data_IF_439141319210
#
_entry.id   IF_439141319210
#
_cell.length_a   1.000
_cell.length_b   1.000
_cell.length_c   1.000
_cell.angle_alpha   90.00
_cell.angle_beta   90.00
_cell.angle_gamma   90.00
#
_symmetry.space_group_name_H-M   'P 1'
#
loop_
_entity.id
_entity.type
_entity.pdbx_description
1 polymer ?
#
# COMPACT_ATOMS: atom_id res chain seq x y z
N UNK A 1 -8.51 8.97 23.19
CA UNK A 1 -6.98 8.15 23.05
C UNK A 1 -6.97 7.22 22.16
N UNK A 2 -6.34 7.84 20.81
CA UNK A 2 -6.14 7.27 19.70
C UNK A 2 -5.16 6.97 20.04
N UNK A 3 -5.00 4.88 20.32
CA UNK A 3 -3.84 4.16 20.40
C UNK A 3 -3.09 4.51 18.89
N UNK A 4 -1.70 4.52 18.79
CA UNK A 4 -1.54 3.85 17.69
C UNK A 4 -1.89 2.93 16.41
N UNK A 5 -2.14 3.37 16.01
CA UNK A 5 -2.93 2.35 14.85
C UNK A 5 -2.13 1.15 14.06
N UNK A 6 -1.67 -0.42 14.88
CA UNK A 6 -1.16 -1.09 13.85
C UNK A 6 -1.11 -0.88 12.28
N UNK A 7 -0.12 -1.09 11.85
CA UNK A 7 -0.15 -1.48 10.00
C UNK A 7 -1.09 -2.27 9.97
N UNK A 8 -1.82 -3.33 10.36
CA UNK A 8 -2.86 -4.05 10.60
C UNK A 8 -3.95 -3.39 10.03
N UNK A 9 -4.24 -2.27 10.96
CA UNK A 9 -5.60 -1.47 11.41
C UNK A 9 -5.37 -0.58 9.38
N UNK A 10 -4.13 -0.20 10.23
CA UNK A 10 -4.36 1.07 8.49
C UNK A 10 -4.54 -0.13 7.45
N UNK A 11 -3.91 -0.74 6.97
CA UNK A 11 -4.50 -1.49 5.93
C UNK A 11 -5.65 -2.24 5.77
N UNK A 12 -5.93 -2.33 6.89
CA UNK A 12 -7.77 -2.53 6.96
C UNK A 12 -8.86 -1.87 6.30
N UNK A 13 -8.20 -0.71 6.54
CA UNK A 13 -9.14 0.90 6.48
C UNK A 13 -8.93 1.67 5.03
N UNK A 14 -7.93 0.62 4.21
CA UNK A 14 -7.95 1.18 2.76
C UNK A 14 -8.80 0.29 1.69
N UNK A 15 -8.92 0.97 0.84
CA UNK A 15 -9.25 0.27 -0.56
C UNK A 15 -8.80 -1.25 -0.61
N UNK A 16 -9.74 -1.86 -0.74
CA UNK A 16 -9.07 -3.42 -1.82
C UNK A 16 -8.11 -3.40 -2.05
N UNK A 17 -8.22 -2.26 -3.28
CA UNK A 17 -7.07 -2.73 -4.62
C UNK A 17 -5.62 -1.74 -4.18
N UNK A 18 -5.57 -0.33 -3.45
CA UNK A 18 -4.68 -0.21 -2.37
C UNK A 18 -4.07 -1.65 -1.72
N UNK A 19 -4.92 -1.93 -0.83
CA UNK A 19 -4.24 -2.72 0.14
C UNK A 19 -3.44 -4.24 -0.34
N UNK A 20 -4.29 -4.21 -2.12
CA UNK A 20 -3.81 -5.72 -2.24
C UNK A 20 -1.91 -5.05 -2.99
N UNK A 21 -2.26 -3.74 -3.48
CA UNK A 21 -0.57 -3.05 -4.17
C UNK A 21 0.44 -2.89 -2.92
N UNK A 22 -0.45 -2.51 -1.84
CA UNK A 22 0.78 -2.20 -0.82
C UNK A 22 1.13 -3.78 -0.17
N UNK A 23 0.45 -4.45 -0.08
CA UNK A 23 0.46 -6.30 0.77
C UNK A 23 1.21 -6.63 -0.45
N UNK A 24 1.48 -6.57 -1.81
CA UNK A 24 2.64 -7.17 -2.79
C UNK A 24 3.52 -6.68 -2.53
N UNK A 25 3.90 -5.25 -2.15
CA UNK A 25 4.79 -4.27 -2.32
C UNK A 25 5.96 -4.67 -1.16
N UNK A 26 4.93 -4.32 0.40
CA UNK A 26 5.81 -4.07 1.23
C UNK A 26 5.45 -5.19 2.02
N UNK A 27 4.52 -6.49 1.96
CA UNK A 27 4.74 -8.08 2.72
C UNK A 27 5.48 -8.71 1.60
N UNK A 28 5.14 -8.80 0.55
CA UNK A 28 5.98 -10.07 -0.25
C UNK A 28 7.49 -9.57 -1.58
N UNK A 29 7.40 -7.97 -0.90
CA UNK A 29 8.45 -7.40 -1.39
C UNK A 29 8.72 -7.63 -3.21
N UNK A 30 7.32 -7.37 -3.51
CA UNK A 30 6.90 -7.77 -5.32
C UNK A 30 7.15 -6.05 -5.70
N UNK A 31 8.08 -5.88 -6.72
CA UNK A 31 8.69 -4.50 -7.73
C UNK A 31 7.39 -4.26 -8.21
N UNK A 32 7.29 -2.82 -8.22
CA UNK A 32 6.02 -2.26 -8.59
C UNK A 32 5.83 -2.29 -10.24
N UNK A 33 7.03 -2.74 -10.80
CA UNK A 33 6.84 -3.32 -12.47
C UNK A 33 6.32 -4.43 -12.25
N UNK A 34 6.78 -5.94 -11.69
CA UNK A 34 5.91 -6.68 -11.02
C UNK A 34 4.63 -7.02 -10.89
N UNK A 35 4.34 -6.16 -9.72
CA UNK A 35 2.80 -5.64 -9.74
C UNK A 35 1.63 -5.41 -10.73
N UNK A 36 2.52 -4.64 -11.84
CA UNK A 36 1.87 -3.97 -12.52
C UNK A 36 1.51 -4.84 -13.71
N UNK A 37 2.72 -5.51 -14.29
CA UNK A 37 2.67 -6.80 -15.27
C UNK A 37 1.35 -7.98 -14.41
N UNK A 38 1.32 -8.14 -13.16
CA UNK A 38 0.20 -9.62 -12.71
C UNK A 38 -1.21 -8.65 -12.87
N UNK A 39 -1.39 -7.19 -12.54
CA UNK A 39 -2.41 -6.73 -12.33
C UNK A 39 -2.97 -5.54 -14.13
N UNK A 40 -2.07 -6.29 -15.05
CA UNK A 40 -2.41 -5.62 -16.46
C UNK A 40 -2.45 -3.69 -16.19
N UNK A 41 -2.18 -3.25 -15.22
CA UNK A 41 -2.22 -1.71 -15.13
C UNK A 41 -0.55 -1.04 -15.23
N UNK A 42 -0.57 0.51 -15.71
CA UNK A 42 0.51 1.00 -15.89
C UNK A 42 1.45 0.87 -14.65
N UNK A 43 2.40 0.88 -14.53
CA UNK A 43 3.61 1.13 -13.19
C UNK A 43 3.67 1.66 -12.76
N UNK A 44 3.31 3.43 -13.24
CA UNK A 44 3.01 4.51 -12.71
C UNK A 44 1.80 4.55 -11.85
N UNK A 45 0.79 3.56 -11.69
CA UNK A 45 -0.07 3.57 -11.29
C UNK A 45 0.15 2.88 -9.86
N UNK A 46 0.91 2.03 -10.12
CA UNK A 46 1.28 0.76 -8.82
C UNK A 46 2.15 1.63 -8.18
N UNK A 47 3.01 2.63 -8.57
CA UNK A 47 3.87 3.68 -7.95
C UNK A 47 3.20 4.97 -7.38
N UNK A 48 2.34 5.63 -7.79
CA UNK A 48 1.10 6.64 -6.96
C UNK A 48 0.14 6.00 -5.95
N UNK A 49 0.16 4.60 -5.95
CA UNK A 49 -0.50 4.17 -4.88
C UNK A 49 0.16 3.64 -3.84
N UNK A 50 1.62 3.17 -4.52
CA UNK A 50 2.82 2.95 -3.37
C UNK A 50 3.04 4.11 -2.38
N UNK A 51 3.07 5.48 -2.99
CA UNK A 51 3.43 7.00 -2.46
C UNK A 51 2.84 6.92 -1.35
N UNK A 52 1.17 7.02 -1.96
CA UNK A 52 0.18 7.74 -1.37
C UNK A 52 -0.18 6.96 0.23
N UNK A 53 0.28 5.69 -0.24
CA UNK A 53 -0.17 4.60 0.88
C UNK A 53 0.91 4.64 1.96
N UNK A 54 2.22 4.73 1.56
CA UNK A 54 3.41 5.17 2.13
C UNK A 54 3.28 6.82 3.14
N UNK A 55 3.00 7.91 2.62
CA UNK A 55 2.44 8.83 3.13
C UNK A 55 1.27 8.57 4.53
N UNK A 56 0.22 7.70 4.32
CA UNK A 56 -0.77 7.38 4.83
C UNK A 56 -0.29 6.18 6.00
N UNK A 57 0.97 5.64 6.30
CA UNK A 57 1.01 4.49 6.65
C UNK A 57 1.86 5.58 8.03
N UNK A 58 2.99 6.80 7.37
CA UNK A 58 3.63 7.28 7.94
C UNK A 58 2.82 8.44 9.07
N UNK A 59 1.72 8.85 8.47
CA UNK A 59 0.94 10.12 8.97
C UNK A 59 0.23 9.36 10.17
N UNK A 60 0.15 7.77 10.16
CA UNK A 60 -0.71 7.15 11.05
C UNK A 60 0.02 6.54 12.32
N UNK A 61 1.33 6.55 11.71
CA UNK A 61 2.20 6.24 13.30
C UNK A 61 3.00 7.71 13.95
N UNK A 62 2.78 8.49 13.67
CA UNK A 62 3.55 9.59 14.01
C UNK A 62 1.99 10.95 14.36
#
# INVERSE_FOLDING_TARGET
MAGKKSIAEILESLPEEERLILTMHYVYQVSAAEIAGKLGVPERAVLTVIASGRSRLISSIF
#
